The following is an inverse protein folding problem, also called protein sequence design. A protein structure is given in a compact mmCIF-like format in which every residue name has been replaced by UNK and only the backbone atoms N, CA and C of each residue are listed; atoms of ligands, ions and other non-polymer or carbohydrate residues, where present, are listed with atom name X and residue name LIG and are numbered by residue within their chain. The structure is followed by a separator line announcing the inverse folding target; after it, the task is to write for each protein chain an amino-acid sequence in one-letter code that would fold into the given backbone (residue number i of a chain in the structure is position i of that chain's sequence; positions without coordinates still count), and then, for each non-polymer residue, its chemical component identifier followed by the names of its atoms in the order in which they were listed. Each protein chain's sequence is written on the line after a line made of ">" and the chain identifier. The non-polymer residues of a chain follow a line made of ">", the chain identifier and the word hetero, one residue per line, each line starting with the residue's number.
data_IF_918423745961
#
_entry.id   IF_918423745961
#
_cell.length_a   1.000
_cell.length_b   1.000
_cell.length_c   1.000
_cell.angle_alpha   90.00
_cell.angle_beta   90.00
_cell.angle_gamma   90.00
#
_symmetry.space_group_name_H-M   'P 1'
#
loop_
_entity.id
_entity.type
_entity.pdbx_description
1 polymer ?
#
# COMPACT_ATOMS: atom_id res chain seq x y z
N UNK A 1 -16.31 9.78 32.58
CA UNK A 1 -15.29 9.33 32.58
C UNK A 1 -14.77 8.30 31.54
N UNK A 2 -16.02 8.00 31.06
CA UNK A 2 -16.18 6.49 29.92
C UNK A 2 -15.78 6.83 28.46
N UNK A 3 -16.51 8.43 28.38
CA UNK A 3 -16.41 9.59 26.79
C UNK A 3 -15.21 9.85 27.10
N UNK A 4 -14.11 10.32 28.06
CA UNK A 4 -12.33 10.55 27.52
C UNK A 4 -12.14 9.05 27.02
N UNK A 5 -12.07 7.93 27.48
CA UNK A 5 -11.31 6.69 26.72
C UNK A 5 -11.74 6.64 25.57
N UNK A 6 -13.43 6.65 25.18
CA UNK A 6 -13.82 6.38 23.83
C UNK A 6 -13.10 7.41 22.88
N UNK A 7 -13.14 9.15 23.13
CA UNK A 7 -12.48 9.98 22.65
C UNK A 7 -11.03 9.62 22.34
N UNK A 8 -10.28 9.00 23.04
CA UNK A 8 -8.64 8.65 22.56
C UNK A 8 -8.86 7.72 22.39
N UNK A 9 -9.58 6.93 22.09
CA UNK A 9 -9.50 5.19 21.40
C UNK A 9 -9.55 6.31 19.46
N UNK A 10 -10.76 7.22 19.40
CA UNK A 10 -11.20 7.53 18.17
C UNK A 10 -9.93 8.10 17.65
N UNK A 11 -9.14 8.90 18.81
CA UNK A 11 -7.91 9.80 18.00
C UNK A 11 -6.84 9.02 18.11
N UNK A 12 -6.39 8.09 18.47
CA UNK A 12 -5.81 6.79 18.11
C UNK A 12 -5.75 5.90 16.48
N UNK A 13 -6.94 6.14 16.31
CA UNK A 13 -7.48 5.88 15.12
C UNK A 13 -7.11 6.73 13.62
N UNK A 14 -7.71 7.70 14.16
CA UNK A 14 -7.79 8.98 13.49
C UNK A 14 -5.96 8.90 13.21
N UNK A 15 -4.99 8.98 14.07
CA UNK A 15 -3.92 9.16 14.27
C UNK A 15 -3.54 8.33 13.25
N UNK A 16 -3.34 6.87 13.03
CA UNK A 16 -2.89 5.74 12.45
C UNK A 16 -3.34 5.83 10.77
N UNK A 17 -4.58 6.75 10.77
CA UNK A 17 -5.54 6.77 9.40
C UNK A 17 -4.39 7.42 8.39
N UNK A 18 -3.43 8.45 9.38
CA UNK A 18 -3.27 9.60 9.06
C UNK A 18 -1.57 9.22 8.11
N UNK A 19 -1.22 8.13 8.89
CA UNK A 19 0.46 7.49 8.48
C UNK A 19 0.41 6.69 6.91
N UNK A 20 -0.59 6.87 6.39
CA UNK A 20 -0.27 6.18 4.65
C UNK A 20 -1.00 4.87 4.82
N UNK A 21 -0.77 4.26 3.69
CA UNK A 21 -2.01 2.84 3.33
C UNK A 21 -0.37 1.90 4.02
N UNK A 22 -1.75 0.68 4.91
CA UNK A 22 -1.08 -0.36 5.00
C UNK A 22 -0.17 -1.44 4.85
N UNK A 23 0.88 -0.91 4.82
CA UNK A 23 1.75 -1.94 3.69
C UNK A 23 2.17 -3.20 4.10
N UNK A 24 1.53 -3.61 5.17
CA UNK A 24 1.70 -4.49 5.79
C UNK A 24 0.50 -5.96 5.09
N UNK A 25 -0.23 -5.21 4.61
CA UNK A 25 -1.07 -6.08 3.70
C UNK A 25 -0.57 -6.58 2.47
N UNK A 26 0.15 -5.85 1.86
CA UNK A 26 0.53 -6.00 0.84
C UNK A 26 1.86 -7.15 0.57
N UNK A 27 2.57 -6.94 1.83
CA UNK A 27 3.54 -7.83 2.27
C UNK A 27 2.82 -9.21 2.76
N UNK A 28 1.71 -9.00 3.33
CA UNK A 28 0.71 -10.32 3.29
C UNK A 28 0.71 -11.34 2.38
N UNK A 29 0.03 -10.59 1.45
CA UNK A 29 -0.40 -10.93 -0.08
C UNK A 29 1.03 -11.54 -1.05
N UNK A 30 2.07 -10.86 -0.65
CA UNK A 30 3.32 -11.38 -1.65
C UNK A 30 4.22 -12.34 -0.60
N UNK A 31 3.28 -13.02 0.24
CA UNK A 31 4.40 -13.95 0.87
C UNK A 31 3.49 -15.02 1.50
N UNK A 32 2.12 -15.00 1.04
CA UNK A 32 1.01 -15.59 1.88
C UNK A 32 0.29 -16.37 0.56
N UNK A 33 0.90 -15.56 -0.36
CA UNK A 33 -0.40 -16.41 -1.59
C UNK A 33 0.86 -16.75 -2.55
N UNK A 34 0.66 -18.63 -2.78
CA UNK A 34 1.53 -18.66 -3.42
C UNK A 34 1.49 -19.21 -5.05
N UNK A 35 0.09 -18.68 -5.78
CA UNK A 35 0.07 -19.19 -6.62
C UNK A 35 0.32 -17.41 -7.38
N UNK A 36 1.42 -17.71 -8.59
CA UNK A 36 1.88 -16.59 -8.90
C UNK A 36 0.80 -15.89 -9.55
N UNK A 37 -0.34 -15.80 -10.59
CA UNK A 37 -1.26 -15.30 -10.93
C UNK A 37 -2.37 -14.77 -10.29
N UNK A 38 -2.51 -15.38 -9.01
CA UNK A 38 -3.35 -14.96 -7.70
C UNK A 38 -2.68 -13.65 -7.23
N UNK A 39 -0.98 -14.10 -6.76
CA UNK A 39 -0.50 -13.00 -6.15
C UNK A 39 -0.60 -11.62 -7.09
N UNK A 40 -0.62 -11.67 -8.42
CA UNK A 40 -0.77 -10.97 -9.32
C UNK A 40 -2.02 -9.61 -9.09
N UNK A 41 -2.82 -10.37 -9.38
CA UNK A 41 -4.63 -9.65 -9.41
C UNK A 41 -4.27 -9.32 -7.83
N UNK A 42 -3.98 -10.30 -6.50
CA UNK A 42 -4.61 -9.10 -5.40
C UNK A 42 -3.73 -8.17 -5.06
N UNK A 43 -2.33 -8.03 -5.48
CA UNK A 43 -1.14 -7.25 -5.83
C UNK A 43 -1.93 -6.06 -6.10
N UNK A 44 -2.40 -6.22 -7.28
CA UNK A 44 -2.62 -4.92 -8.33
C UNK A 44 -3.80 -4.62 -7.44
N UNK A 45 -4.96 -5.20 -7.13
CA UNK A 45 -6.27 -5.00 -6.96
C UNK A 45 -5.83 -3.95 -5.16
N UNK A 46 -4.94 -4.53 -4.53
CA UNK A 46 -4.82 -3.80 -3.93
C UNK A 46 -4.26 -2.63 -3.29
N UNK A 47 -3.32 -2.32 -4.66
CA UNK A 47 -2.41 -0.95 -5.09
C UNK A 47 -3.81 -0.23 -5.54
N UNK A 48 -4.41 -0.19 -6.41
CA UNK A 48 -6.00 0.83 -7.05
C UNK A 48 -6.64 0.69 -5.62
N UNK A 49 -6.77 -0.13 -4.53
CA UNK A 49 -7.54 0.42 -3.68
C UNK A 49 -7.33 0.80 -2.54
N UNK A 50 -6.03 1.24 -2.67
CA UNK A 50 -4.83 1.95 -1.64
C UNK A 50 -4.44 3.35 -2.32
N UNK A 51 -4.68 3.60 -3.44
CA UNK A 51 -3.39 4.73 -4.02
C UNK A 51 -4.01 6.08 -3.60
N UNK A 52 -4.89 6.03 -2.87
CA UNK A 52 -5.12 7.45 -2.58
C UNK A 52 -4.31 7.51 -1.34
N UNK A 53 -4.27 6.68 -0.61
CA UNK A 53 -4.02 6.83 0.98
C UNK A 53 -2.05 6.25 0.98
N UNK A 54 -1.68 5.95 0.42
CA UNK A 54 -0.08 5.59 0.12
C UNK A 54 0.63 6.76 -0.10
N UNK A 55 1.43 6.96 0.58
CA UNK A 55 2.68 7.66 0.18
C UNK A 55 3.76 7.39 -0.23
N UNK A 56 4.48 8.56 -0.79
CA UNK A 56 5.84 8.17 -2.00
C UNK A 56 6.86 6.94 -1.29
N UNK A 57 6.72 7.73 0.46
CA UNK A 57 7.88 6.63 0.55
C UNK A 57 7.48 4.87 0.70
N UNK A 58 5.73 4.99 0.91
CA UNK A 58 5.24 3.42 0.95
C UNK A 58 5.75 3.12 -0.26
N UNK A 59 5.42 3.58 -1.61
CA UNK A 59 6.06 2.96 -3.19
C UNK A 59 6.89 3.19 -3.31
N UNK A 60 8.19 3.72 -2.66
CA UNK A 60 9.54 3.29 -2.94
C UNK A 60 10.02 1.81 -1.98
N UNK A 61 9.13 1.54 -0.96
CA UNK A 61 9.56 0.56 -0.59
C UNK A 61 9.28 -1.03 -1.40
N UNK A 62 7.94 -0.76 -1.39
CA UNK A 62 7.22 -2.13 -2.65
C UNK A 62 7.73 -1.86 -3.86
N UNK A 63 8.55 -0.69 -4.15
CA UNK A 63 9.39 -1.24 -5.41
C UNK A 63 10.49 -1.87 -4.85
N UNK A 64 10.76 -1.46 -4.44
CA UNK A 64 12.81 -2.28 -3.85
C UNK A 64 12.12 -3.82 -3.28
N UNK A 65 10.96 -3.87 -3.09
CA UNK A 65 10.85 -5.85 -2.37
C UNK A 65 9.78 -6.00 -3.63
N UNK A 66 9.33 -5.50 -4.29
CA UNK A 66 8.67 -6.08 -5.42
C UNK A 66 9.59 -7.29 -6.47
N UNK A 67 10.76 -7.38 -6.35
CA UNK A 67 11.18 -8.46 -7.07
C UNK A 67 11.95 -9.90 -6.82
N UNK A 68 11.11 -9.15 -5.26
CA UNK A 68 10.53 -10.74 -4.32
C UNK A 68 9.41 -11.82 -4.95
N UNK A 69 8.63 -10.75 -5.47
CA UNK A 69 7.32 -11.50 -5.17
C UNK A 69 6.77 -11.82 -6.68
N UNK A 70 7.39 -10.91 -7.88
CA UNK A 70 6.82 -10.67 -9.25
C UNK A 70 7.86 -11.09 -10.32
N UNK A 71 7.58 -12.09 -10.96
CA UNK A 71 8.02 -12.53 -12.02
C UNK A 71 8.19 -11.51 -13.42
N UNK A 72 9.20 -11.86 -14.18
CA UNK A 72 9.47 -10.77 -15.13
C UNK A 72 8.38 -10.46 -16.04
N UNK A 73 7.54 -11.10 -16.70
CA UNK A 73 6.35 -10.98 -17.15
C UNK A 73 5.21 -10.06 -16.44
N UNK A 74 5.29 -10.64 -15.16
CA UNK A 74 3.80 -9.77 -14.56
C UNK A 74 4.34 -8.65 -13.69
N UNK A 75 5.68 -8.27 -13.40
CA UNK A 75 5.89 -7.10 -12.74
C UNK A 75 6.37 -5.99 -13.62
N UNK A 76 5.88 -6.01 -15.04
CA UNK A 76 6.01 -4.76 -15.80
C UNK A 76 4.44 -4.14 -15.04
N UNK A 77 3.40 -5.00 -15.30
CA UNK A 77 2.25 -3.85 -15.00
C UNK A 77 1.98 -3.40 -13.72
N UNK A 78 2.66 -4.10 -12.56
CA UNK A 78 2.61 -3.53 -11.04
C UNK A 78 3.67 -2.84 -10.83
N UNK A 79 4.87 -2.53 -11.79
CA UNK A 79 5.51 -1.43 -11.60
C UNK A 79 5.29 -0.22 -12.33
N UNK A 80 4.47 -0.57 -13.35
CA UNK A 80 3.53 0.87 -13.83
C UNK A 80 2.48 1.09 -12.85
N UNK A 81 1.90 0.67 -12.56
CA UNK A 81 1.07 1.11 -11.44
C UNK A 81 1.92 1.74 -10.24
N UNK A 82 3.02 1.24 -9.45
CA UNK A 82 3.78 1.68 -8.88
C UNK A 82 3.95 2.86 -8.96
N UNK A 83 4.41 3.14 -10.02
CA UNK A 83 5.48 4.35 -10.89
C UNK A 83 4.13 5.96 -10.84
N UNK A 84 2.91 5.27 -11.25
CA UNK A 84 1.55 6.17 -11.84
C UNK A 84 1.16 6.53 -9.85
N UNK A 85 1.00 5.42 -9.10
CA UNK A 85 1.52 5.74 -7.46
C UNK A 85 1.82 7.14 -6.90
N UNK A 86 2.75 6.47 -7.13
CA UNK A 86 4.48 7.20 -6.92
C UNK A 86 4.00 9.03 -7.14
N UNK A 87 3.45 8.75 -8.71
CA UNK A 87 4.11 10.20 -9.04
C UNK A 87 2.72 11.03 -8.46
N UNK A 88 1.25 10.18 -8.22
CA UNK A 88 0.18 10.92 -8.08
C UNK A 88 0.13 11.33 -6.46
N UNK A 89 0.51 10.68 -5.67
CA UNK A 89 1.37 10.43 -3.97
C UNK A 89 2.05 11.75 -4.30
N UNK A 90 3.00 12.35 -4.96
CA UNK A 90 4.45 13.29 -5.38
C UNK A 90 3.27 14.65 -4.95
N UNK A 91 2.51 14.84 -6.50
CA UNK A 91 0.87 15.84 -6.86
C UNK A 91 0.64 16.30 -5.18
N UNK A 92 0.37 15.13 -4.58
CA UNK A 92 -0.23 15.33 -3.24
C UNK A 92 0.24 15.80 -2.23
N UNK A 93 1.89 15.49 -2.24
CA UNK A 93 2.31 16.07 -0.95
C UNK A 93 2.83 17.35 -0.93
N UNK A 94 2.84 18.15 -2.25
CA UNK A 94 3.69 18.99 -3.10
C UNK A 94 2.53 20.36 -2.57
N UNK A 95 1.16 19.67 -1.96
CA UNK A 95 0.13 20.78 -1.85
C UNK A 95 0.03 20.73 -0.55
#
# INVERSE_FOLDING_TARGET
>A
MRWLILILLFGLVGAVAKNGCHIREFYGIGYLTHDPTQRHKEMLAWLIENAEHCKTDDYVVIWNNLSEWAGSADSVQLRSKIIHGYKDALDREKK
#
